data_IF_875433120470
#
_entry.id   IF_875433120470
#
_cell.length_a   1.000
_cell.length_b   1.000
_cell.length_c   1.000
_cell.angle_alpha   90.00
_cell.angle_beta   90.00
_cell.angle_gamma   90.00
#
_symmetry.space_group_name_H-M   'P 1'
#
loop_
_entity.id
_entity.type
_entity.pdbx_description
1 polymer ?
#
# COMPACT_ATOMS: atom_id res chain seq x y z
N UNK A 1 -29.81 -2.48 19.22
CA UNK A 1 -28.32 -2.76 19.72
C UNK A 1 -27.23 -3.56 19.08
N UNK A 2 -26.26 -3.45 18.82
CA UNK A 2 -25.30 -3.66 17.90
C UNK A 2 -24.64 -4.97 19.40
N UNK A 3 -25.17 -6.16 19.10
CA UNK A 3 -24.93 -7.33 19.89
C UNK A 3 -23.51 -7.33 20.26
N UNK A 4 -22.76 -8.17 21.28
CA UNK A 4 -21.53 -7.86 21.58
C UNK A 4 -20.85 -9.04 20.57
N UNK A 5 -21.10 -9.82 19.63
CA UNK A 5 -20.59 -10.93 18.65
C UNK A 5 -21.13 -10.56 17.15
N UNK A 6 -19.78 -10.78 16.35
CA UNK A 6 -20.46 -11.09 15.02
C UNK A 6 -20.47 -12.27 14.43
N UNK A 7 -21.10 -13.13 13.66
CA UNK A 7 -21.10 -13.66 12.15
C UNK A 7 -20.56 -12.97 10.89
N UNK A 8 -20.01 -13.66 10.16
CA UNK A 8 -19.04 -12.97 9.57
C UNK A 8 -20.16 -13.80 8.06
N UNK A 9 -20.12 -14.68 8.11
CA UNK A 9 -21.03 -15.66 7.41
C UNK A 9 -22.11 -16.39 7.90
N UNK A 10 -23.26 -16.99 7.23
CA UNK A 10 -24.47 -17.77 7.19
C UNK A 10 -23.58 -18.71 8.01
N UNK A 11 -22.89 -19.69 7.15
CA UNK A 11 -22.51 -20.95 7.11
C UNK A 11 -21.00 -21.27 8.43
N UNK A 12 -20.86 -19.80 8.82
CA UNK A 12 -19.48 -19.94 9.85
C UNK A 12 -20.36 -20.64 10.94
N UNK A 13 -19.58 -21.63 11.96
CA UNK A 13 -19.38 -22.48 13.17
C UNK A 13 -19.23 -21.58 14.31
N UNK A 14 -18.32 -20.59 13.89
CA UNK A 14 -17.93 -19.50 15.03
C UNK A 14 -18.35 -17.99 14.67
N UNK A 15 -18.71 -17.48 16.20
CA UNK A 15 -18.41 -16.04 16.04
C UNK A 15 -17.39 -14.92 16.29
N UNK A 16 -17.29 -14.03 16.30
CA UNK A 16 -16.61 -13.30 16.69
C UNK A 16 -16.81 -12.23 17.42
N UNK A 17 -16.06 -12.16 19.24
CA UNK A 17 -16.48 -11.18 20.09
C UNK A 17 -16.30 -10.12 19.42
N UNK A 18 -17.48 -8.74 19.52
CA UNK A 18 -16.92 -7.14 19.10
C UNK A 18 -16.48 -6.53 19.99
N UNK A 19 -16.79 -6.79 21.56
CA UNK A 19 -16.09 -7.00 22.38
C UNK A 19 -15.69 -7.86 23.56
N UNK A 20 -15.55 -7.70 24.62
CA UNK A 20 -15.33 -8.82 25.57
C UNK A 20 -16.68 -9.36 26.47
N UNK A 21 -16.87 -11.01 26.10
CA UNK A 21 -17.85 -11.29 26.49
C UNK A 21 -17.79 -12.15 27.81
N UNK A 22 -18.64 -12.13 28.54
CA UNK A 22 -18.43 -12.89 29.95
C UNK A 22 -19.15 -13.82 29.91
N UNK A 23 -18.79 -14.88 31.15
CA UNK A 23 -19.19 -16.16 30.92
C UNK A 23 -20.76 -16.02 31.36
N UNK A 24 -21.75 -16.79 31.09
CA UNK A 24 -22.72 -17.19 30.80
C UNK A 24 -24.08 -15.74 30.18
N UNK A 25 -22.51 -14.85 28.88
CA UNK A 25 -23.51 -13.95 28.57
C UNK A 25 -24.26 -14.36 27.52
N UNK A 26 -25.52 -13.86 26.90
CA UNK A 26 -26.52 -13.99 25.71
C UNK A 26 -25.74 -13.70 24.71
N UNK A 27 -25.62 -14.47 23.85
CA UNK A 27 -25.25 -14.57 22.49
C UNK A 27 -26.14 -14.59 20.92
N UNK A 28 -25.82 -13.73 20.33
CA UNK A 28 -26.87 -13.40 18.99
C UNK A 28 -28.22 -13.42 19.25
N UNK A 29 -28.70 -12.37 20.27
CA UNK A 29 -29.98 -12.19 20.32
C UNK A 29 -30.41 -13.49 21.48
N UNK A 30 -29.62 -13.82 22.34
CA UNK A 30 -30.14 -14.91 23.21
C UNK A 30 -30.34 -16.35 22.48
N UNK A 31 -30.01 -16.80 21.64
CA UNK A 31 -29.90 -18.13 20.86
C UNK A 31 -29.14 -19.18 21.79
N UNK A 32 -28.08 -18.27 22.75
CA UNK A 32 -26.97 -19.73 23.20
C UNK A 32 -26.49 -18.44 24.43
N UNK A 33 -26.10 -18.81 25.00
CA UNK A 33 -25.39 -18.42 26.25
C UNK A 33 -23.45 -18.68 26.04
N UNK A 34 -22.48 -17.94 26.16
CA UNK A 34 -20.89 -18.10 26.72
C UNK A 34 -20.66 -19.36 27.71
N UNK A 35 -19.95 -19.75 27.57
CA UNK A 35 -19.26 -20.81 28.57
C UNK A 35 -18.06 -20.57 28.62
N UNK A 36 -17.14 -19.40 28.33
CA UNK A 36 -16.31 -18.99 28.41
C UNK A 36 -15.80 -17.26 28.61
N UNK A 37 -14.94 -17.28 29.33
CA UNK A 37 -14.57 -15.56 28.81
C UNK A 37 -13.68 -15.26 27.45
N UNK A 38 -14.64 -14.27 26.89
CA UNK A 38 -13.69 -14.37 25.28
C UNK A 38 -13.59 -12.79 25.30
N UNK A 39 -12.25 -12.73 25.52
CA UNK A 39 -11.83 -10.86 24.88
C UNK A 39 -12.71 -10.35 23.70
N UNK A 40 -12.41 -9.45 23.33
CA UNK A 40 -12.60 -8.58 21.91
C UNK A 40 -11.80 -9.41 21.13
N UNK A 41 -12.25 -9.72 19.90
CA UNK A 41 -11.72 -10.40 18.62
C UNK A 41 -11.44 -12.09 18.46
N UNK A 42 -11.77 -12.60 19.59
CA UNK A 42 -11.70 -14.01 19.73
C UNK A 42 -13.24 -14.64 19.45
N UNK A 43 -12.88 -15.67 18.61
CA UNK A 43 -13.72 -16.37 18.07
C UNK A 43 -14.39 -17.53 19.50
N UNK A 44 -16.00 -17.36 19.52
CA UNK A 44 -16.67 -18.14 19.83
C UNK A 44 -17.62 -19.54 19.45
N UNK A 45 -17.76 -20.76 19.75
CA UNK A 45 -18.34 -21.27 18.76
C UNK A 45 -19.87 -21.24 18.89
N UNK A 46 -20.63 -21.03 18.02
CA UNK A 46 -22.04 -21.06 17.68
C UNK A 46 -22.52 -21.80 17.84
N UNK A 47 -21.81 -23.34 17.55
CA UNK A 47 -23.05 -24.57 17.77
C UNK A 47 -21.93 -25.38 18.30
N UNK A 48 -21.85 -26.50 18.81
CA UNK A 48 -21.26 -27.83 19.11
C UNK A 48 -20.65 -28.30 18.34
N UNK A 49 -19.28 -28.33 18.46
CA UNK A 49 -17.66 -28.71 17.33
C UNK A 49 -17.60 -29.39 17.86
N UNK A 50 -17.32 -31.03 16.97
CA UNK A 50 -17.08 -31.69 17.60
C UNK A 50 -15.10 -32.46 17.44
N UNK A 51 -14.73 -33.21 17.93
CA UNK A 51 -13.11 -32.85 17.56
C UNK A 51 -13.09 -33.55 16.17
N UNK A 52 -12.00 -33.15 15.51
CA UNK A 52 -11.47 -33.08 14.35
C UNK A 52 -12.96 -32.67 13.42
N UNK A 53 -13.59 -31.69 13.55
CA UNK A 53 -14.54 -31.58 12.79
C UNK A 53 -13.81 -29.76 11.97
N UNK A 54 -14.53 -29.25 11.19
CA UNK A 54 -13.54 -28.55 10.69
C UNK A 54 -14.47 -26.83 11.39
N UNK A 55 -13.21 -26.00 11.55
CA UNK A 55 -13.62 -24.40 12.34
C UNK A 55 -13.86 -23.97 11.19
N UNK A 56 -14.93 -22.93 10.90
CA UNK A 56 -15.11 -22.45 9.58
C UNK A 56 -15.77 -20.76 9.87
N UNK A 57 -14.66 -19.83 9.41
CA UNK A 57 -14.51 -18.28 9.06
C UNK A 57 -14.78 -17.95 8.41
N UNK A 58 -15.64 -16.78 7.77
CA UNK A 58 -16.15 -16.82 6.11
C UNK A 58 -16.30 -17.57 5.60
N UNK A 59 -16.76 -18.92 5.95
CA UNK A 59 -17.10 -19.87 5.05
C UNK A 59 -15.76 -20.24 4.87
N UNK A 60 -14.69 -20.50 5.15
CA UNK A 60 -13.53 -21.17 5.24
C UNK A 60 -12.91 -21.73 6.18
N UNK A 61 -12.55 -23.40 5.91
CA UNK A 61 -11.81 -23.87 6.47
C UNK A 61 -10.88 -23.39 7.89
N UNK A 62 -10.58 -23.30 8.74
CA UNK A 62 -9.48 -21.94 9.41
C UNK A 62 -9.05 -23.06 10.41
N UNK A 63 -8.85 -24.54 10.77
CA UNK A 63 -8.59 -25.19 11.43
C UNK A 63 -9.76 -26.33 11.74
N UNK A 64 -9.30 -27.18 12.49
CA UNK A 64 -10.17 -28.01 13.25
C UNK A 64 -9.93 -28.60 14.80
N UNK A 65 -11.19 -29.03 15.07
CA UNK A 65 -11.62 -28.58 16.48
C UNK A 65 -10.37 -29.77 17.38
N UNK A 66 -9.45 -29.86 17.87
CA UNK A 66 -8.16 -30.30 18.50
C UNK A 66 -9.25 -31.27 19.94
N UNK A 67 -10.35 -30.45 20.00
CA UNK A 67 -11.37 -31.65 21.15
C UNK A 67 -12.71 -31.16 20.88
N UNK A 68 -13.97 -31.67 21.45
CA UNK A 68 -14.80 -30.97 20.94
C UNK A 68 -15.49 -29.97 21.65
N UNK A 69 -15.84 -29.08 20.78
CA UNK A 69 -16.09 -27.85 21.80
C UNK A 69 -17.61 -27.48 21.68
N UNK A 70 -17.68 -27.51 22.98
CA UNK A 70 -19.94 -27.30 23.22
C UNK A 70 -19.58 -25.67 22.69
N UNK A 71 -21.07 -25.51 22.45
CA UNK A 71 -21.58 -24.03 21.97
C UNK A 71 -21.16 -22.83 23.01
N UNK A 72 -20.32 -21.64 22.19
CA UNK A 72 -20.56 -20.31 23.38
C UNK A 72 -19.26 -20.94 24.07
N UNK A 73 -18.32 -22.06 24.10
CA UNK A 73 -16.66 -22.12 24.54
C UNK A 73 -16.12 -21.12 23.44
N UNK A 74 -14.74 -20.42 23.87
CA UNK A 74 -14.00 -19.91 23.05
C UNK A 74 -12.74 -20.82 22.46
N UNK A 75 -12.61 -20.33 20.78
CA UNK A 75 -12.17 -21.04 20.09
C UNK A 75 -11.02 -20.34 19.69
N UNK A 76 -9.49 -21.38 19.87
CA UNK A 76 -8.22 -20.57 20.35
C UNK A 76 -7.64 -21.44 20.22
N UNK A 77 -5.68 -21.18 20.09
CA UNK A 77 -5.08 -22.41 19.72
C UNK A 77 -4.88 -23.58 20.82
N UNK A 78 -5.22 -23.42 21.97
CA UNK A 78 -5.38 -24.36 22.79
C UNK A 78 -6.37 -25.72 22.55
N UNK A 79 -7.74 -25.15 21.82
CA UNK A 79 -8.83 -25.58 21.31
C UNK A 79 -8.59 -26.28 19.85
N UNK A 80 -7.85 -25.43 18.75
CA UNK A 80 -7.94 -25.40 17.47
C UNK A 80 -6.65 -26.51 17.31
N UNK A 81 -6.60 -27.38 15.97
CA UNK A 81 -5.62 -27.58 15.59
C UNK A 81 -4.95 -27.36 14.10
N UNK A 82 -4.30 -27.28 13.19
CA UNK A 82 -3.60 -27.14 12.09
C UNK A 82 -3.45 -28.60 11.09
N UNK A 83 -4.20 -29.01 10.03
CA UNK A 83 -3.93 -30.15 9.59
C UNK A 83 -3.49 -29.79 7.88
N UNK A 84 -2.77 -30.42 7.49
CA UNK A 84 -3.05 -30.47 6.26
C UNK A 84 -4.38 -31.14 5.79
N UNK A 85 -5.05 -30.75 4.64
CA UNK A 85 -6.33 -31.75 4.12
C UNK A 85 -6.33 -31.23 2.82
N UNK A 86 -7.40 -32.11 1.83
CA UNK A 86 -7.47 -31.74 0.99
C UNK A 86 -8.39 -30.87 0.40
N UNK A 87 -8.13 -29.76 0.17
CA UNK A 87 -8.98 -28.52 -0.70
C UNK A 87 -9.29 -28.80 -1.84
N UNK A 88 -10.89 -29.61 -1.61
CA UNK A 88 -12.17 -29.12 -3.63
C UNK A 88 -10.88 -27.85 -3.92
N UNK A 89 -10.60 -28.06 -4.92
CA UNK A 89 -9.90 -27.46 -6.36
C UNK A 89 -10.78 -26.27 -7.21
N UNK A 90 -11.79 -26.04 -6.32
CA UNK A 90 -13.02 -25.03 -7.03
C UNK A 90 -12.27 -23.72 -6.91
N UNK A 91 -11.80 -23.41 -7.26
CA UNK A 91 -10.91 -21.92 -6.72
C UNK A 91 -12.13 -20.47 -7.69
N UNK A 92 -12.45 -19.90 -7.24
CA UNK A 92 -13.94 -18.83 -7.52
C UNK A 92 -14.76 -19.57 -7.01
N UNK A 93 -15.15 -20.73 -7.63
CA UNK A 93 -16.23 -21.39 -7.47
C UNK A 93 -17.40 -20.38 -7.05
N UNK A 94 -17.59 -19.33 -5.84
CA UNK A 94 -18.46 -18.50 -5.27
C UNK A 94 -18.32 -17.46 -5.75
N UNK A 95 -17.21 -17.07 -6.73
CA UNK A 95 -17.63 -15.83 -7.41
C UNK A 95 -18.64 -15.09 -7.88
N UNK A 96 -18.77 -13.83 -7.14
CA UNK A 96 -19.71 -12.78 -7.52
C UNK A 96 -19.06 -11.47 -8.28
N UNK A 97 -19.66 -11.49 -9.83
CA UNK A 97 -18.96 -10.13 -10.05
C UNK A 97 -19.68 -8.72 -9.87
N UNK A 98 -18.42 -8.10 -9.61
CA UNK A 98 -18.72 -6.85 -8.41
C UNK A 98 -19.56 -6.02 -9.39
N UNK A 99 -21.05 -5.87 -8.69
CA UNK A 99 -22.04 -4.46 -9.52
C UNK A 99 -21.48 -3.53 -9.13
N UNK A 100 -20.72 -2.78 -10.04
CA UNK A 100 -20.36 -1.58 -10.30
C UNK A 100 -21.56 -0.71 -10.16
N UNK A 101 -21.32 0.46 -9.17
CA UNK A 101 -22.52 1.87 -9.21
C UNK A 101 -22.72 2.23 -10.49
N UNK A 102 -23.43 2.31 -11.31
CA UNK A 102 -23.60 3.28 -12.84
C UNK A 102 -22.96 4.32 -13.24
N UNK A 103 -22.94 4.58 -13.80
CA UNK A 103 -21.62 5.55 -14.32
C UNK A 103 -22.37 6.96 -14.09
N UNK A 104 -23.51 7.31 -14.48
CA UNK A 104 -24.19 8.40 -13.93
C UNK A 104 -24.53 9.08 -12.23
N UNK A 105 -23.98 7.81 -11.80
CA UNK A 105 -24.35 7.48 -10.27
C UNK A 105 -23.34 7.55 -9.21
N UNK A 106 -21.68 7.67 -9.94
CA UNK A 106 -20.72 7.41 -9.68
C UNK A 106 -20.29 8.84 -8.80
N UNK A 107 -19.46 9.01 -7.55
CA UNK A 107 -19.03 10.04 -6.85
C UNK A 107 -18.05 11.02 -8.25
N UNK A 108 -17.59 11.72 -8.44
CA UNK A 108 -16.58 13.08 -8.79
C UNK A 108 -15.64 13.46 -7.55
N UNK A 109 -14.66 14.20 -8.14
CA UNK A 109 -14.00 14.86 -7.30
C UNK A 109 -13.37 15.99 -8.34
N UNK A 110 -12.72 17.07 -7.73
CA UNK A 110 -12.10 18.18 -8.28
C UNK A 110 -10.58 17.73 -8.40
N UNK A 111 -10.28 17.56 -9.79
CA UNK A 111 -9.15 16.91 -9.59
C UNK A 111 -8.09 17.45 -10.66
N UNK A 112 -6.58 17.40 -11.10
CA UNK A 112 -6.13 18.49 -11.68
C UNK A 112 -5.66 16.98 -12.97
N UNK A 113 -6.56 17.93 -14.08
CA UNK A 113 -6.08 16.81 -15.34
C UNK A 113 -4.93 16.98 -15.96
N UNK A 114 -3.93 16.05 -16.30
CA UNK A 114 -2.54 16.10 -17.13
C UNK A 114 -2.49 15.98 -18.26
N UNK A 115 -1.76 16.57 -19.33
CA UNK A 115 -1.74 16.57 -20.45
C UNK A 115 -1.62 15.10 -21.13
N UNK A 116 -1.81 14.04 -20.47
CA UNK A 116 -1.64 13.07 -21.08
C UNK A 116 -3.13 12.43 -20.28
N UNK A 117 -3.95 12.86 -20.11
CA UNK A 117 -5.36 12.45 -19.30
C UNK A 117 -5.26 11.96 -17.81
N UNK A 118 -4.40 11.90 -17.24
CA UNK A 118 -4.48 11.06 -15.93
C UNK A 118 -4.69 12.54 -15.03
N UNK A 119 -5.39 11.95 -13.94
CA UNK A 119 -5.64 12.73 -12.98
C UNK A 119 -4.92 13.17 -11.57
N UNK A 120 -4.28 14.37 -10.99
CA UNK A 120 -3.85 14.59 -9.98
C UNK A 120 -4.63 14.99 -8.85
N UNK A 121 -4.49 14.47 -7.49
CA UNK A 121 -4.94 14.67 -6.26
C UNK A 121 -4.25 15.80 -5.64
N UNK A 122 -2.80 16.27 -6.09
CA UNK A 122 -2.16 17.34 -5.62
C UNK A 122 -1.15 17.45 -6.83
N UNK A 123 -0.28 18.71 -6.56
CA UNK A 123 0.26 19.68 -7.36
C UNK A 123 1.76 19.69 -6.62
N UNK A 124 2.49 18.94 -7.00
CA UNK A 124 4.31 18.59 -6.42
C UNK A 124 5.10 18.89 -7.66
N UNK A 125 6.20 19.61 -7.07
CA UNK A 125 7.23 19.26 -8.64
C UNK A 125 8.04 17.83 -7.49
N UNK A 126 8.22 17.06 -8.05
CA UNK A 126 9.54 15.98 -7.34
C UNK A 126 10.92 15.86 -7.73
N UNK A 127 11.82 15.61 -6.64
CA UNK A 127 13.04 15.31 -7.70
C UNK A 127 13.52 14.32 -7.05
N UNK A 128 14.21 13.53 -8.27
CA UNK A 128 14.43 11.87 -8.02
C UNK A 128 15.65 11.90 -7.91
N UNK A 129 16.23 11.13 -7.00
CA UNK A 129 17.57 10.35 -7.33
C UNK A 129 18.17 8.83 -8.05
N UNK A 130 18.76 8.89 -8.52
CA UNK A 130 19.45 7.75 -9.46
C UNK A 130 20.47 6.78 -8.40
N UNK A 131 21.13 7.35 -7.39
CA UNK A 131 21.79 6.87 -6.58
C UNK A 131 21.98 7.99 -5.60
N UNK A 132 22.68 7.22 -4.53
CA UNK A 132 22.51 7.50 -3.06
C UNK A 132 23.73 9.15 -3.24
N UNK A 133 24.07 9.30 -4.03
CA UNK A 133 25.48 10.18 -4.19
C UNK A 133 24.76 11.83 -4.50
N UNK A 134 22.97 11.82 -5.22
CA UNK A 134 22.80 12.70 -5.54
C UNK A 134 21.53 12.70 -4.29
N UNK A 135 21.38 11.91 -3.58
CA UNK A 135 20.27 12.03 -2.80
C UNK A 135 20.26 13.46 -1.70
N UNK A 136 21.72 13.76 -1.33
CA UNK A 136 21.55 15.55 -0.43
C UNK A 136 21.42 16.40 -1.22
N UNK A 137 21.77 16.19 -2.54
CA UNK A 137 21.19 17.59 -3.65
C UNK A 137 19.87 17.25 -3.75
N UNK A 138 19.15 16.80 -3.76
CA UNK A 138 17.79 16.51 -3.82
C UNK A 138 17.01 17.04 -2.80
N UNK A 139 17.28 16.72 -1.97
CA UNK A 139 16.73 16.72 -0.54
C UNK A 139 17.10 18.60 -0.33
N UNK A 140 18.42 19.24 -0.22
CA UNK A 140 18.60 20.34 -0.13
C UNK A 140 18.03 21.17 -0.93
N UNK A 141 17.76 20.99 -2.37
CA UNK A 141 16.80 21.54 -3.54
C UNK A 141 15.48 21.79 -2.78
N UNK A 142 15.06 20.55 -2.13
CA UNK A 142 13.86 20.64 -1.85
C UNK A 142 13.89 21.23 -0.27
N UNK A 143 14.25 21.20 0.45
CA UNK A 143 14.24 22.05 1.71
C UNK A 143 14.24 23.47 1.39
N UNK A 144 14.85 23.88 0.11
CA UNK A 144 15.30 25.20 0.15
C UNK A 144 13.57 25.78 -0.47
N UNK A 145 12.49 25.09 -0.85
CA UNK A 145 11.07 25.52 -0.97
C UNK A 145 10.22 25.77 0.26
N UNK A 146 10.47 26.30 1.22
CA UNK A 146 9.46 26.55 2.55
C UNK A 146 8.35 27.07 2.38
N UNK A 147 7.28 26.66 3.19
CA UNK A 147 6.25 27.60 3.05
C UNK A 147 6.39 28.81 2.44
N UNK A 148 6.73 29.88 3.23
CA UNK A 148 7.33 30.78 3.25
C UNK A 148 7.81 31.68 1.64
N UNK A 149 8.60 30.57 1.09
CA UNK A 149 9.01 30.65 0.03
C UNK A 149 7.91 30.36 -1.56
N UNK A 150 7.40 29.42 -1.14
CA UNK A 150 6.14 28.92 -1.26
C UNK A 150 4.65 29.53 -1.99
N UNK A 151 5.00 30.85 -0.89
CA UNK A 151 3.42 31.73 -0.60
C UNK A 151 3.35 32.37 -1.83
N UNK A 152 3.85 32.66 -3.09
CA UNK A 152 3.72 33.17 -3.91
C UNK A 152 2.91 32.40 -4.98
N UNK A 153 3.05 31.33 -4.78
CA UNK A 153 2.39 30.05 -5.88
C UNK A 153 1.27 28.73 -5.33
N UNK A 154 0.21 29.55 -4.69
CA UNK A 154 -0.72 29.32 -3.84
C UNK A 154 -1.39 27.79 -4.84
N UNK A 155 -1.26 27.25 -5.80
CA UNK A 155 -1.27 26.34 -6.57
C UNK A 155 -0.68 25.10 -6.67
N UNK A 156 0.54 24.68 -6.09
CA UNK A 156 2.00 24.41 -5.65
C UNK A 156 1.67 23.61 -4.15
N UNK A 157 1.93 22.54 -4.21
CA UNK A 157 1.80 21.91 -2.69
C UNK A 157 2.52 21.75 -2.17
N UNK A 158 4.01 21.71 -2.95
CA UNK A 158 5.47 21.57 -2.56
C UNK A 158 6.30 20.97 -3.42
N UNK A 159 7.67 21.10 -2.33
CA UNK A 159 8.89 20.48 -3.75
C UNK A 159 9.24 19.06 -2.67
N UNK A 160 9.19 18.26 -3.76
CA UNK A 160 9.47 16.76 -2.56
C UNK A 160 10.57 15.89 -3.15
N UNK A 161 11.45 15.65 -2.52
CA UNK A 161 12.97 14.44 -2.69
C UNK A 161 12.34 12.81 -2.93
N UNK A 162 12.77 12.29 -3.72
CA UNK A 162 12.58 10.85 -3.55
C UNK A 162 13.80 10.47 -3.67
N UNK A 163 14.61 10.24 -3.14
CA UNK A 163 16.08 9.26 -2.77
C UNK A 163 15.70 8.30 -2.75
N UNK A 164 16.84 7.37 -4.06
CA UNK A 164 17.15 6.30 -3.75
C UNK A 164 18.31 5.94 -2.53
N UNK A 165 18.41 5.43 -2.22
CA UNK A 165 19.64 5.21 -0.68
C UNK A 165 20.76 4.16 -1.30
N UNK A 166 20.54 3.34 -2.29
CA UNK A 166 21.48 2.30 -3.00
C UNK A 166 22.65 3.19 -3.42
N UNK A 167 23.83 3.07 -3.48
CA UNK A 167 25.09 3.23 -3.99
C UNK A 167 25.13 2.26 -5.24
N UNK A 168 26.18 3.33 -6.39
CA UNK A 168 26.68 2.56 -7.21
C UNK A 168 27.18 0.67 -7.32
N UNK A 169 27.15 -0.02 -6.76
CA UNK A 169 27.80 -1.36 -6.65
C UNK A 169 26.31 -2.11 -7.35
N UNK A 170 24.72 -1.72 -7.32
CA UNK A 170 23.91 -2.61 -8.10
C UNK A 170 24.08 -3.50 -9.33
N UNK A 171 23.74 -4.24 -9.38
CA UNK A 171 23.72 -4.81 -10.87
C UNK A 171 23.22 -4.15 -11.51
N UNK A 172 23.68 -3.99 -12.95
CA UNK A 172 23.24 -3.09 -14.22
C UNK A 172 22.59 -3.38 -15.14
N UNK A 173 21.96 -5.14 -15.07
CA UNK A 173 21.01 -5.51 -15.96
C UNK A 173 20.09 -6.32 -15.14
N UNK A 174 19.38 -6.83 -16.18
CA UNK A 174 18.15 -8.11 -15.58
C UNK A 174 17.38 -7.25 -14.42
N UNK A 175 16.29 -7.73 -13.72
CA UNK A 175 15.04 -7.71 -13.51
C UNK A 175 15.55 -6.69 -11.91
N UNK A 176 16.70 -6.68 -11.03
CA UNK A 176 16.52 -5.42 -10.25
C UNK A 176 17.03 -4.10 -10.64
N UNK A 177 17.61 -3.99 -12.18
CA UNK A 177 18.09 -2.69 -12.65
C UNK A 177 16.56 -2.58 -13.32
N UNK A 178 15.79 -3.25 -14.22
CA UNK A 178 14.65 -2.95 -14.25
C UNK A 178 13.50 -2.42 -13.83
N UNK A 179 13.57 -3.43 -12.09
CA UNK A 179 12.54 -3.33 -11.11
C UNK A 179 12.69 -1.67 -11.31
N UNK A 180 14.39 -1.07 -10.42
CA UNK A 180 14.76 0.23 -9.88
C UNK A 180 13.84 1.45 -11.23
N UNK A 181 14.36 1.29 -12.57
CA UNK A 181 14.40 2.12 -13.55
C UNK A 181 12.60 2.65 -13.30
N UNK A 182 11.85 1.15 -13.76
CA UNK A 182 10.52 1.35 -13.74
C UNK A 182 9.46 2.00 -12.49
N UNK A 183 10.63 2.04 -11.14
CA UNK A 183 9.84 2.65 -10.10
C UNK A 183 10.03 4.06 -10.02
N UNK A 184 11.84 4.39 -10.93
CA UNK A 184 11.82 5.70 -10.56
C UNK A 184 10.68 6.47 -11.95
N UNK A 185 11.12 5.69 -13.21
CA UNK A 185 9.86 6.18 -13.75
C UNK A 185 8.49 6.17 -13.53
N UNK A 186 8.18 5.37 -12.54
CA UNK A 186 6.64 5.30 -12.05
C UNK A 186 6.33 6.54 -11.00
N UNK A 187 7.73 7.15 -10.50
CA UNK A 187 7.48 8.58 -9.53
C UNK A 187 7.60 9.52 -10.67
N UNK A 188 8.14 9.45 -11.89
CA UNK A 188 8.12 10.54 -12.65
C UNK A 188 7.06 10.86 -13.66
N UNK A 189 6.19 9.87 -13.58
CA UNK A 189 5.03 9.80 -14.47
C UNK A 189 3.70 10.03 -13.85
N UNK A 190 3.97 10.17 -12.14
CA UNK A 190 2.88 10.12 -11.55
C UNK A 190 1.90 11.43 -11.42
N UNK A 191 0.85 11.21 -11.06
CA UNK A 191 -0.11 12.34 -11.87
C UNK A 191 -0.22 13.61 -10.25
N UNK A 192 0.48 13.21 -9.54
CA UNK A 192 0.16 14.21 -8.26
C UNK A 192 2.00 15.29 -8.47
N UNK A 193 2.47 14.68 -9.73
CA UNK A 193 3.92 15.30 -9.74
C UNK A 193 3.09 16.57 -11.16
N UNK A 194 3.19 17.64 -11.05
CA UNK A 194 3.05 18.54 -12.20
C UNK A 194 4.33 18.33 -13.34
N UNK A 195 5.59 18.79 -12.50
CA UNK A 195 6.95 18.33 -13.25
C UNK A 195 8.18 17.73 -12.23
N UNK A 196 9.06 17.14 -12.78
CA UNK A 196 10.07 16.01 -12.13
C UNK A 196 11.38 16.66 -12.99
N UNK A 197 12.31 16.23 -11.58
CA UNK A 197 14.01 16.34 -12.14
C UNK A 197 14.45 15.44 -11.73
N UNK A 198 15.44 14.89 -12.47
CA UNK A 198 15.71 13.54 -12.38
C UNK A 198 17.53 13.79 -11.79
N UNK A 199 17.89 13.43 -10.49
CA UNK A 199 19.43 14.08 -10.52
C UNK A 199 19.97 12.63 -10.35
N UNK A 200 21.54 12.34 -10.99
CA UNK A 200 22.48 11.89 -11.27
C UNK A 200 24.07 12.21 -10.66
N UNK A 201 24.94 11.41 -10.22
CA UNK A 201 25.95 11.83 -9.87
C UNK A 201 26.95 11.86 -11.41
N UNK A 202 26.45 11.00 -11.89
CA UNK A 202 27.16 10.72 -13.39
C UNK A 202 28.10 9.52 -13.49
N UNK A 203 28.56 8.61 -12.47
CA UNK A 203 29.07 7.56 -12.10
C UNK A 203 28.59 6.19 -11.49
N UNK A 204 27.25 7.01 -11.67
CA UNK A 204 26.48 5.48 -11.15
C UNK A 204 26.19 4.27 -12.14
N UNK A 205 25.60 3.36 -11.76
CA UNK A 205 25.64 1.94 -12.50
C UNK A 205 23.96 2.37 -13.63
N UNK A 206 23.00 3.01 -12.74
CA UNK A 206 21.74 3.22 -13.38
C UNK A 206 21.93 4.69 -13.99
N UNK A 207 23.33 5.21 -14.98
CA UNK A 207 23.41 6.61 -15.64
C UNK A 207 22.01 7.10 -16.38
N UNK A 208 21.15 8.34 -16.14
CA UNK A 208 20.26 8.91 -16.50
C UNK A 208 20.20 8.57 -18.18
N UNK A 209 21.14 9.10 -18.87
CA UNK A 209 20.73 8.42 -20.46
C UNK A 209 19.90 6.89 -20.87
N UNK A 210 20.88 6.02 -19.71
CA UNK A 210 20.02 4.55 -19.75
C UNK A 210 18.47 4.35 -19.41
N UNK A 211 18.47 5.27 -18.03
CA UNK A 211 17.39 5.11 -17.98
C UNK A 211 16.23 5.65 -18.76
N UNK A 212 16.27 7.34 -19.19
CA UNK A 212 15.82 8.06 -20.18
C UNK A 212 15.29 6.86 -21.31
N UNK A 213 16.24 6.20 -21.71
CA UNK A 213 16.22 5.56 -23.21
C UNK A 213 15.03 4.67 -22.60
N UNK A 214 15.83 4.06 -22.05
CA UNK A 214 14.73 2.53 -21.83
C UNK A 214 13.60 2.54 -21.28
N UNK A 215 13.27 3.57 -20.60
CA UNK A 215 11.94 4.08 -19.94
C UNK A 215 10.91 4.86 -20.85
N UNK A 216 11.72 5.08 -22.12
CA UNK A 216 10.94 6.28 -22.88
C UNK A 216 10.69 7.56 -22.52
N UNK A 217 11.57 8.06 -21.09
CA UNK A 217 11.55 9.38 -20.86
C UNK A 217 11.82 10.83 -22.18
N UNK A 218 11.16 11.47 -21.46
CA UNK A 218 12.06 12.93 -22.55
C UNK A 218 11.57 14.12 -21.86
N UNK A 219 12.87 14.68 -21.81
CA UNK A 219 13.30 16.14 -21.41
C UNK A 219 12.32 17.27 -22.05
N UNK A 220 11.67 17.99 -21.41
CA UNK A 220 11.13 18.81 -21.74
C UNK A 220 10.51 19.70 -20.55
N UNK A 221 9.46 20.36 -20.55
CA UNK A 221 8.60 21.30 -19.68
C UNK A 221 8.23 20.48 -18.30
N UNK A 222 7.92 19.30 -18.61
CA UNK A 222 7.25 18.34 -17.36
C UNK A 222 8.59 17.74 -16.89
N UNK A 223 9.60 17.19 -17.37
CA UNK A 223 10.99 16.63 -16.77
C UNK A 223 12.45 17.06 -17.42
N UNK A 224 13.15 17.53 -16.76
CA UNK A 224 14.62 18.18 -16.43
C UNK A 224 15.47 17.08 -15.89
N UNK A 225 16.78 16.85 -16.60
CA UNK A 225 17.67 16.08 -15.88
C UNK A 225 19.00 16.47 -15.42
N UNK A 226 19.51 16.13 -14.37
CA UNK A 226 21.19 16.93 -13.91
C UNK A 226 22.17 15.70 -13.66
N UNK A 227 22.73 16.15 -14.07
CA UNK A 227 24.23 15.07 -14.25
C UNK A 227 25.30 15.99 -13.23
N UNK A 228 25.13 15.79 -11.95
CA UNK A 228 26.16 16.33 -10.96
C UNK A 228 27.44 16.62 -11.07
N UNK A 229 28.40 15.80 -11.98
CA UNK A 229 30.08 15.53 -12.52
C UNK A 229 29.74 17.16 -13.83
N UNK A 230 28.73 16.94 -14.80
CA UNK A 230 28.41 18.09 -15.29
C UNK A 230 28.12 19.65 -14.92
N UNK A 231 27.59 19.49 -13.97
CA UNK A 231 26.61 20.91 -13.60
C UNK A 231 27.77 21.68 -12.54
N UNK A 232 29.33 20.31 -12.09
CA UNK A 232 29.86 21.40 -11.16
C UNK A 232 29.55 21.06 -9.83
N UNK A 233 29.52 19.47 -10.02
CA UNK A 233 29.66 18.91 -8.16
C UNK A 233 28.01 19.78 -7.46
N UNK A 234 28.29 19.06 -6.01
CA UNK A 234 26.80 19.48 -5.00
C UNK A 234 26.05 20.59 -5.55
N UNK A 235 27.06 21.69 -4.52
CA UNK A 235 26.42 23.08 -4.73
C UNK A 235 25.88 23.68 -5.59
N UNK A 236 26.65 23.47 -6.52
CA UNK A 236 26.23 24.21 -8.05
C UNK A 236 24.70 23.42 -8.77
N UNK A 237 24.95 22.21 -8.58
CA UNK A 237 23.75 21.37 -8.91
C UNK A 237 22.34 21.17 -8.26
N UNK A 238 22.44 22.04 -6.74
CA UNK A 238 21.66 22.40 -5.91
C UNK A 238 21.18 23.86 -6.16
N UNK A 239 21.72 24.96 -6.78
CA UNK A 239 21.72 25.89 -7.12
C UNK A 239 20.78 26.37 -8.27
N UNK A 240 21.16 25.05 -9.44
CA UNK A 240 20.46 24.63 -10.64
C UNK A 240 19.14 23.95 -10.78
N UNK A 241 19.39 23.24 -9.52
CA UNK A 241 17.71 22.32 -9.34
C UNK A 241 16.77 23.64 -8.72
N UNK A 242 16.89 24.37 -7.91
CA UNK A 242 16.52 25.64 -7.38
C UNK A 242 16.19 26.55 -8.61
N UNK A 243 17.03 26.84 -9.34
CA UNK A 243 16.59 28.12 -10.41
C UNK A 243 15.83 27.23 -11.43
N UNK A 244 15.83 26.05 -11.54
CA UNK A 244 15.10 25.66 -12.64
C UNK A 244 13.71 25.27 -12.03
N UNK A 245 12.82 25.08 -10.90
CA UNK A 245 11.83 24.94 -10.16
C UNK A 245 11.10 26.39 -9.82
#
# INVERSE_FOLDING_TARGET
>A
MIGSVIRLHGEDNVVIARTDVGLGEALEGGLYRSRSQAPAGYKIASRDIRAGEPIRKYNVIIGFAAQDIPQGTMVHSHNVEFREFDRDYAHARDYKPTDFVAEENRATFEGIVRANGDVGTRNYIGLLSTVNCSATVIRKAAEWFTPERLAGYPNVDGVVAFSHAIGCGMEMTGEPMALLRRTITGYARHPNLAAVLIVGLGCERNQISGLMEQESLTSGSRLKTFVMQETGGTRKTIEACIAEI
#
